data_IF_250258700668
#
_entry.id   IF_250258700668
#
_cell.length_a   1.000
_cell.length_b   1.000
_cell.length_c   1.000
_cell.angle_alpha   90.00
_cell.angle_beta   90.00
_cell.angle_gamma   90.00
#
_symmetry.space_group_name_H-M   'P 1'
#
loop_
_entity.id
_entity.type
_entity.pdbx_description
1 polymer ?
#
# COMPACT_ATOMS: atom_id res chain seq x y z
N UNK A 1 20.73 0.72 40.67
CA UNK A 1 19.35 0.65 39.24
C UNK A 1 20.29 0.58 37.78
N UNK A 2 19.88 -0.07 37.38
CA UNK A 2 21.27 -0.76 36.36
C UNK A 2 21.35 -0.23 35.12
N UNK A 3 22.41 0.03 34.56
CA UNK A 3 23.29 0.46 33.50
C UNK A 3 22.65 -0.09 31.84
N UNK A 4 21.42 -0.95 32.53
CA UNK A 4 20.81 -2.09 31.51
C UNK A 4 19.64 -1.58 30.41
N UNK A 5 18.64 -0.67 31.10
CA UNK A 5 17.90 -0.77 30.41
C UNK A 5 17.52 0.16 29.19
N UNK A 6 18.94 0.69 28.28
CA UNK A 6 19.09 1.06 27.31
C UNK A 6 19.40 0.42 26.26
N UNK A 7 19.61 -0.65 26.59
CA UNK A 7 20.06 -1.57 25.15
C UNK A 7 18.66 -2.17 24.56
N UNK A 8 17.23 -1.87 25.17
CA UNK A 8 15.89 -2.31 24.47
C UNK A 8 15.98 -2.07 22.98
N UNK A 9 15.85 -0.76 22.28
CA UNK A 9 15.95 -0.20 20.73
C UNK A 9 16.54 0.96 20.52
N UNK A 10 18.31 1.24 20.33
CA UNK A 10 18.61 2.17 20.19
C UNK A 10 18.40 1.69 18.22
N UNK A 11 17.78 0.62 17.57
CA UNK A 11 18.31 0.20 15.91
C UNK A 11 16.97 0.21 15.39
N UNK A 12 15.74 0.70 15.53
CA UNK A 12 14.23 0.71 15.21
C UNK A 12 14.37 2.15 14.70
N UNK A 13 14.58 3.19 15.02
CA UNK A 13 14.20 4.78 15.04
C UNK A 13 15.15 5.09 13.70
N UNK A 14 16.27 4.44 13.84
CA UNK A 14 17.60 4.69 12.96
C UNK A 14 17.16 4.73 11.25
N UNK A 15 16.08 3.51 11.21
CA UNK A 15 15.51 3.33 9.72
C UNK A 15 15.06 3.43 9.25
N UNK A 16 13.67 4.78 10.29
CA UNK A 16 12.47 5.23 9.92
C UNK A 16 12.92 6.42 8.82
N UNK A 17 13.94 7.14 9.50
CA UNK A 17 14.47 8.51 9.13
C UNK A 17 15.76 7.94 7.83
N UNK A 18 15.95 6.78 7.22
CA UNK A 18 16.86 6.74 6.07
C UNK A 18 16.10 6.77 4.68
N UNK A 19 17.47 7.44 3.99
CA UNK A 19 16.97 7.94 2.32
C UNK A 19 16.17 6.36 1.67
N UNK A 20 16.70 5.31 2.30
CA UNK A 20 16.53 3.91 1.85
C UNK A 20 15.29 3.54 2.63
N UNK A 21 14.55 3.94 3.13
CA UNK A 21 13.58 3.32 3.98
C UNK A 21 12.34 2.89 3.37
N UNK A 22 12.08 4.29 2.48
CA UNK A 22 10.96 4.43 1.82
C UNK A 22 10.56 3.24 0.24
N UNK A 23 12.01 2.91 -0.16
CA UNK A 23 12.56 2.11 -1.24
C UNK A 23 12.42 0.64 -0.44
N UNK A 24 12.79 0.52 0.63
CA UNK A 24 12.64 -1.23 1.26
C UNK A 24 11.12 -1.14 1.60
N UNK A 25 10.45 -0.22 1.56
CA UNK A 25 9.14 -0.45 2.37
C UNK A 25 8.02 -0.95 1.42
N UNK A 26 8.46 0.10 0.26
CA UNK A 26 7.85 -0.35 -1.01
C UNK A 26 7.62 -1.80 -1.65
N UNK A 27 9.55 -2.13 -1.58
CA UNK A 27 9.88 -3.50 -1.78
C UNK A 27 8.60 -4.41 -1.23
N UNK A 28 8.98 -4.38 0.36
CA UNK A 28 8.04 -5.27 1.38
C UNK A 28 6.45 -5.45 0.52
N UNK A 29 5.74 -4.16 0.45
CA UNK A 29 4.20 -4.04 -0.28
C UNK A 29 4.38 -4.62 -1.44
N UNK A 30 5.35 -4.53 -2.45
CA UNK A 30 5.16 -5.39 -3.71
C UNK A 30 5.16 -6.78 -3.47
N UNK A 31 6.34 -7.41 -2.74
CA UNK A 31 6.39 -8.67 -2.42
C UNK A 31 4.65 -8.82 -1.58
N UNK A 32 4.16 -8.21 -0.69
CA UNK A 32 3.01 -8.52 0.07
C UNK A 32 1.87 -8.79 -1.38
N UNK A 33 1.84 -7.97 -2.01
CA UNK A 33 0.80 -7.56 -3.35
C UNK A 33 0.90 -9.23 -3.99
N UNK A 34 2.03 -9.59 -4.51
CA UNK A 34 2.81 -10.62 -4.90
C UNK A 34 1.96 -12.21 -4.88
N UNK A 35 2.01 -12.06 -3.45
CA UNK A 35 1.53 -13.25 -2.78
C UNK A 35 0.14 -13.00 -1.66
N UNK A 36 -0.56 -12.13 -2.37
CA UNK A 36 -1.78 -11.39 -2.13
C UNK A 36 -2.35 -11.58 0.09
N UNK A 37 -1.03 -11.40 -0.01
CA UNK A 37 -0.54 -10.96 1.80
C UNK A 37 -1.39 -9.59 2.09
N UNK A 38 -1.92 -9.24 3.34
CA UNK A 38 -2.42 -7.78 3.66
C UNK A 38 -3.08 -7.54 2.47
N UNK A 39 -3.38 -7.46 1.50
CA UNK A 39 -4.64 -6.54 0.47
C UNK A 39 -5.64 -6.68 0.83
N UNK A 40 -6.10 -5.48 0.90
CA UNK A 40 -7.46 -5.05 1.48
C UNK A 40 -8.49 -4.54 0.01
N UNK A 41 -7.78 -4.94 -0.94
CA UNK A 41 -8.69 -4.44 -2.10
C UNK A 41 -8.50 -5.42 -3.66
N UNK A 42 -9.82 -5.31 -4.27
CA UNK A 42 -9.37 -6.18 -5.84
C UNK A 42 -9.93 -5.06 -6.76
N UNK A 43 -8.69 -4.68 -7.43
CA UNK A 43 -9.10 -3.83 -8.70
C UNK A 43 -9.11 -4.66 -9.65
N UNK A 44 -10.40 -4.48 -10.74
CA UNK A 44 -11.12 -4.90 -11.86
C UNK A 44 -10.66 -4.18 -12.74
N UNK A 45 -9.87 -4.45 -14.18
CA UNK A 45 -9.87 -3.91 -15.29
C UNK A 45 -10.23 -5.04 -16.02
N UNK A 46 -10.89 -4.76 -17.06
CA UNK A 46 -11.59 -5.34 -17.85
C UNK A 46 -12.05 -6.62 -17.35
N UNK A 47 -11.60 -8.06 -17.83
CA UNK A 47 -11.50 -9.40 -17.14
C UNK A 47 -10.30 -9.87 -16.45
N UNK A 48 -9.77 -8.78 -15.82
CA UNK A 48 -8.28 -8.90 -14.74
C UNK A 48 -8.46 -8.78 -13.66
N UNK A 49 -8.17 -9.35 -12.43
CA UNK A 49 -8.63 -8.63 -11.17
C UNK A 49 -6.76 -8.30 -10.75
N UNK A 50 -6.73 -7.34 -9.85
CA UNK A 50 -5.27 -7.36 -9.14
C UNK A 50 -5.82 -7.17 -7.52
N UNK A 51 -4.89 -7.98 -6.78
CA UNK A 51 -5.05 -7.60 -5.43
C UNK A 51 -4.19 -6.39 -5.22
N UNK A 52 -4.59 -5.61 -4.16
CA UNK A 52 -3.52 -4.57 -4.29
C UNK A 52 -3.86 -3.73 -2.48
N UNK A 53 -3.52 -2.78 -2.39
CA UNK A 53 -3.54 -1.85 -0.75
C UNK A 53 -4.61 -0.60 -0.92
N UNK A 54 -5.49 -0.87 -0.30
CA UNK A 54 -6.16 0.59 0.15
C UNK A 54 -5.35 1.83 -0.41
N UNK A 55 -4.16 1.79 1.07
CA UNK A 55 -3.25 2.99 1.61
C UNK A 55 -2.46 3.45 0.12
N UNK A 56 -1.76 2.10 0.15
CA UNK A 56 -0.84 2.75 -1.38
C UNK A 56 -1.62 3.16 -2.92
N UNK A 57 -3.16 2.33 -3.10
CA UNK A 57 -3.34 2.96 -4.15
C UNK A 57 -3.81 4.65 -3.28
N UNK A 58 -4.71 4.74 -2.50
CA UNK A 58 -5.07 6.24 -2.55
C UNK A 58 -4.06 7.13 -1.81
N UNK A 59 -2.69 7.12 -1.89
CA UNK A 59 -1.82 7.69 -1.73
C UNK A 59 -0.92 8.38 -3.01
N UNK A 60 -1.16 7.36 -4.15
CA UNK A 60 -0.83 7.78 -5.65
C UNK A 60 -1.30 7.81 -6.25
N UNK A 61 -2.71 8.28 -5.91
CA UNK A 61 -4.20 9.14 -7.15
C UNK A 61 -5.21 9.44 -6.17
N UNK A 62 -5.29 10.10 -6.43
CA UNK A 62 -6.94 11.55 -6.40
C UNK A 62 -8.33 9.78 -6.73
N UNK A 63 -8.86 9.68 -7.56
CA UNK A 63 -9.66 8.80 -8.15
C UNK A 63 -9.83 7.72 -7.14
N UNK A 64 -8.36 7.06 -6.78
CA UNK A 64 -8.38 5.85 -5.45
C UNK A 64 -9.25 6.14 -4.50
N UNK A 65 -8.25 7.21 -4.20
CA UNK A 65 -8.43 8.16 -2.98
C UNK A 65 -9.80 8.57 -2.30
N UNK A 66 -10.75 8.92 -3.23
CA UNK A 66 -11.75 9.66 -2.93
C UNK A 66 -12.97 7.86 -3.24
N UNK A 67 -12.23 6.98 -4.27
CA UNK A 67 -13.19 5.77 -3.99
C UNK A 67 -13.30 5.11 -2.95
N UNK A 68 -11.91 4.87 -2.33
CA UNK A 68 -10.95 4.01 -1.13
C UNK A 68 -12.20 4.47 0.44
N UNK A 69 -11.87 6.18 0.33
CA UNK A 69 -12.67 6.54 1.37
C UNK A 69 -14.64 6.49 1.28
N UNK A 70 -15.00 6.51 0.26
CA UNK A 70 -16.34 6.17 -0.14
C UNK A 70 -16.97 5.02 0.28
N UNK A 71 -16.17 3.86 0.49
CA UNK A 71 -16.65 2.80 0.62
C UNK A 71 -16.46 1.96 2.10
N UNK A 72 -17.70 2.33 2.87
CA UNK A 72 -17.63 1.48 4.11
C UNK A 72 -17.70 -0.02 3.79
N UNK A 73 -17.01 -0.82 2.73
CA UNK A 73 -16.90 -2.13 2.73
C UNK A 73 -15.63 -3.19 3.68
N UNK A 74 -15.89 -3.74 4.20
CA UNK A 74 -14.16 -4.81 4.69
C UNK A 74 -13.86 -5.57 2.98
N UNK A 75 -13.04 -4.61 2.22
CA UNK A 75 -12.22 -5.23 0.76
C UNK A 75 -13.08 -4.63 -0.59
N UNK A 76 -12.99 -3.37 -1.18
CA UNK A 76 -13.53 -3.13 -1.78
C UNK A 76 -12.96 -3.47 -2.74
N UNK A 77 -14.58 -3.95 -3.72
CA UNK A 77 -14.21 -3.83 -5.20
C UNK A 77 -13.57 -2.66 -6.25
N UNK A 78 -13.07 -2.73 -7.01
CA UNK A 78 -12.79 -1.50 -7.86
C UNK A 78 -12.75 -1.16 -9.24
N UNK A 79 -13.51 -1.61 -9.92
CA UNK A 79 -13.78 -1.69 -11.45
C UNK A 79 -13.00 -0.25 -12.54
N UNK A 80 -12.57 -0.43 -13.31
CA UNK A 80 -11.80 1.05 -14.16
C UNK A 80 -12.32 0.71 -15.28
N UNK A 81 -13.21 1.56 -15.91
CA UNK A 81 -13.00 1.84 -17.45
C UNK A 81 -11.96 1.66 -18.34
N UNK A 82 -11.52 1.64 -19.11
CA UNK A 82 -10.07 1.22 -20.44
C UNK A 82 -10.18 2.80 -20.42
N UNK A 83 -10.85 3.82 -20.39
CA UNK A 83 -10.61 5.05 -20.51
C UNK A 83 -9.89 5.75 -19.31
N UNK A 84 -10.32 5.21 -18.18
CA UNK A 84 -9.79 5.27 -16.56
C UNK A 84 -8.30 4.66 -16.64
N UNK A 85 -7.84 3.48 -16.91
CA UNK A 85 -7.03 2.77 -17.25
C UNK A 85 -5.67 3.87 -17.90
N UNK A 86 -6.09 4.41 -19.04
CA UNK A 86 -5.25 4.73 -19.94
C UNK A 86 -4.97 6.50 -19.15
N UNK A 87 -5.79 7.25 -18.54
CA UNK A 87 -5.47 8.10 -18.03
C UNK A 87 -4.62 7.90 -16.56
N UNK A 88 -4.66 6.72 -15.81
CA UNK A 88 -4.04 6.46 -14.94
C UNK A 88 -2.55 5.94 -14.57
N UNK A 89 -2.22 5.36 -16.15
CA UNK A 89 -1.15 4.72 -15.94
C UNK A 89 -0.46 5.53 -17.25
N UNK A 90 -0.69 6.14 -17.90
CA UNK A 90 0.05 7.34 -18.58
C UNK A 90 0.91 8.63 -18.05
#
# INVERSE_FOLDING_TARGET
WSHDEKKAWPHRTSFLYSAVHSAHVLQCLNDQRQQDILCDVTVVVENRSFRAHCSVLASCSEYFHNRVTSVNNQNPTITLSNEVCVLLFS
#
